data_IF_206763055468
#
_entry.id   IF_206763055468
#
_cell.length_a   1.000
_cell.length_b   1.000
_cell.length_c   1.000
_cell.angle_alpha   90.00
_cell.angle_beta   90.00
_cell.angle_gamma   90.00
#
_symmetry.space_group_name_H-M   'P 1'
#
loop_
_entity.id
_entity.type
_entity.pdbx_description
1 polymer ?
#
# COMPACT_ATOMS: atom_id res chain seq x y z
N UNK A 1 6.54 0.68 3.62
CA UNK A 1 5.54 1.72 3.24
C UNK A 1 5.92 2.94 2.67
N UNK A 2 6.56 4.27 3.41
CA UNK A 2 6.91 5.13 3.07
C UNK A 2 8.23 5.28 1.71
N UNK A 3 8.65 4.32 1.73
CA UNK A 3 9.78 4.19 0.53
C UNK A 3 8.56 4.03 -0.55
N UNK A 4 8.02 2.98 -0.59
CA UNK A 4 6.45 2.90 -1.73
C UNK A 4 5.69 4.12 -1.78
N UNK A 5 5.38 5.42 -0.76
CA UNK A 5 4.69 6.72 -1.40
C UNK A 5 5.92 7.35 -1.84
N UNK A 6 6.95 7.89 -1.60
CA UNK A 6 7.90 8.42 -2.27
C UNK A 6 8.41 7.99 -3.79
N UNK A 7 7.90 6.25 -3.59
CA UNK A 7 8.69 6.23 -5.22
C UNK A 7 7.75 6.62 -6.19
N UNK A 8 6.31 6.04 -5.89
CA UNK A 8 4.87 6.44 -6.46
C UNK A 8 4.72 8.00 -7.02
N UNK A 9 5.00 8.81 -5.70
CA UNK A 9 5.00 10.16 -5.96
C UNK A 9 5.99 10.85 -6.66
N UNK A 10 7.51 10.34 -6.79
CA UNK A 10 8.18 11.33 -7.68
C UNK A 10 8.47 10.50 -9.33
N UNK A 11 7.99 9.18 -8.77
CA UNK A 11 7.31 8.69 -10.41
C UNK A 11 6.31 9.13 -11.08
N UNK A 12 4.95 9.64 -10.22
CA UNK A 12 3.77 10.56 -10.79
C UNK A 12 4.18 11.69 -11.41
N UNK A 13 5.64 12.80 -10.55
CA UNK A 13 5.50 14.26 -11.22
C UNK A 13 6.59 14.20 -12.25
N UNK A 14 7.31 13.01 -12.16
CA UNK A 14 8.59 13.64 -13.46
C UNK A 14 8.36 13.47 -14.53
N UNK A 15 8.83 14.33 -15.76
CA UNK A 15 8.15 14.23 -16.73
C UNK A 15 9.30 13.39 -17.82
N UNK A 16 10.17 12.55 -17.19
CA UNK A 16 11.15 11.77 -18.12
C UNK A 16 10.37 10.37 -17.73
N UNK A 17 10.13 9.93 -18.97
CA UNK A 17 9.32 7.98 -18.75
C UNK A 17 10.21 7.49 -18.07
N UNK A 18 11.60 7.51 -18.50
CA UNK A 18 12.70 6.40 -18.49
C UNK A 18 12.39 6.42 -16.61
N UNK A 19 12.95 7.86 -16.11
CA UNK A 19 13.03 7.69 -14.51
C UNK A 19 12.04 7.08 -13.73
N UNK A 20 10.59 8.02 -14.22
CA UNK A 20 9.93 7.62 -13.79
C UNK A 20 9.33 6.26 -13.82
N UNK A 21 9.41 5.29 -14.62
CA UNK A 21 9.52 4.19 -14.48
C UNK A 21 10.36 3.48 -13.98
N UNK A 22 11.89 3.70 -13.57
CA UNK A 22 12.24 3.44 -12.42
C UNK A 22 12.15 3.62 -11.08
N UNK A 23 11.95 4.89 -10.89
CA UNK A 23 11.39 5.07 -9.22
C UNK A 23 9.98 4.39 -8.86
N UNK A 24 8.90 4.24 -10.32
CA UNK A 24 7.65 3.21 -9.56
C UNK A 24 8.00 2.05 -9.31
N UNK A 25 9.04 1.70 -10.28
CA UNK A 25 9.57 -0.17 -10.01
C UNK A 25 10.06 -0.23 -8.69
N UNK A 26 11.14 0.77 -8.43
CA UNK A 26 11.09 0.69 -7.05
C UNK A 26 10.61 1.06 -5.63
N UNK A 27 9.96 1.99 -6.37
CA UNK A 27 9.09 1.99 -5.33
C UNK A 27 7.99 0.57 -5.03
N UNK A 28 7.37 -0.07 -6.16
CA UNK A 28 6.46 -1.14 -5.64
C UNK A 28 7.16 -2.31 -5.34
N UNK A 29 8.65 -2.31 -6.09
CA UNK A 29 9.49 -3.35 -5.29
C UNK A 29 9.59 -3.56 -4.13
N UNK A 30 9.62 -2.12 -3.33
CA UNK A 30 9.87 -2.40 -1.90
C UNK A 30 8.78 -2.63 -0.93
N UNK A 31 7.31 -3.02 -1.94
CA UNK A 31 6.61 -3.71 -1.34
C UNK A 31 6.67 -5.22 -0.59
N UNK A 32 7.54 -5.32 -1.14
CA UNK A 32 8.05 -6.93 -0.75
C UNK A 32 8.91 -7.09 0.58
N UNK A 33 9.55 -6.03 1.27
CA UNK A 33 10.07 -5.65 2.40
C UNK A 33 8.80 -5.91 3.39
N UNK A 34 7.37 -5.04 3.10
CA UNK A 34 6.60 -5.19 4.03
C UNK A 34 5.91 -6.33 3.92
N UNK A 35 5.65 -7.31 3.52
CA UNK A 35 4.77 -8.57 3.74
C UNK A 35 5.48 -9.74 4.76
N UNK A 36 7.17 -9.47 5.18
CA UNK A 36 7.26 -10.59 6.47
C UNK A 36 6.75 -9.65 7.98
N UNK A 37 6.82 -8.31 8.13
CA UNK A 37 6.52 -7.86 8.94
C UNK A 37 4.97 -7.98 9.48
N UNK A 38 4.23 -7.77 8.79
CA UNK A 38 2.96 -7.63 8.28
C UNK A 38 2.42 -8.87 9.02
N UNK A 39 2.96 -10.17 8.47
CA UNK A 39 2.42 -11.42 8.52
C UNK A 39 3.15 -11.79 9.94
N UNK A 40 4.09 -11.75 10.58
CA UNK A 40 4.40 -11.86 11.77
C UNK A 40 3.91 -11.01 13.05
N UNK A 41 3.23 -9.92 12.68
CA UNK A 41 2.25 -9.18 13.83
C UNK A 41 1.09 -10.16 13.78
N UNK A 42 0.53 -10.15 12.59
CA UNK A 42 -0.78 -10.58 12.63
C UNK A 42 -0.41 -12.27 13.57
N UNK A 43 0.54 -12.66 13.76
CA UNK A 43 0.83 -14.11 14.39
C UNK A 43 1.12 -13.58 15.85
N UNK A 44 1.59 -12.27 15.98
CA UNK A 44 1.64 -11.72 17.63
C UNK A 44 0.03 -11.50 18.20
N UNK A 45 -0.62 -11.11 17.32
CA UNK A 45 -1.39 -10.99 17.68
C UNK A 45 -3.03 -11.71 18.12
N UNK A 46 -3.31 -13.01 16.87
CA UNK A 46 -3.97 -13.76 16.92
C UNK A 46 -3.17 -14.96 17.68
N UNK A 47 -4.26 -15.65 18.48
CA UNK A 47 -4.35 -17.03 19.57
C UNK A 47 -3.89 -18.08 18.28
N UNK A 48 -2.74 -18.57 18.87
CA UNK A 48 -1.96 -20.15 17.36
C UNK A 48 -3.22 -20.82 17.35
N UNK A 49 -4.31 -21.17 17.73
CA UNK A 49 -5.30 -22.01 17.38
C UNK A 49 -6.11 -21.44 16.15
N UNK A 50 -6.34 -19.90 16.12
CA UNK A 50 -7.06 -19.23 15.37
C UNK A 50 -6.36 -18.57 14.27
N UNK A 51 -5.28 -18.44 13.90
CA UNK A 51 -3.94 -17.56 13.07
C UNK A 51 -5.03 -18.31 11.77
N UNK A 52 -5.45 -19.32 11.53
CA UNK A 52 -5.94 -19.93 10.41
C UNK A 52 -7.01 -18.69 10.05
N UNK A 53 -8.06 -19.03 11.07
CA UNK A 53 -9.30 -17.70 10.65
C UNK A 53 -8.62 -16.23 10.52
N UNK A 54 -7.56 -15.95 11.34
CA UNK A 54 -7.08 -14.79 11.60
C UNK A 54 -6.41 -13.74 10.15
N UNK A 55 -6.26 -15.04 9.81
CA UNK A 55 -5.13 -14.48 8.24
C UNK A 55 -6.36 -14.91 7.18
N UNK A 56 -7.48 -15.73 7.17
CA UNK A 56 -8.57 -15.08 5.93
C UNK A 56 -8.82 -14.19 6.28
N UNK A 57 -9.87 -13.79 7.61
CA UNK A 57 -10.24 -12.82 7.55
C UNK A 57 -9.25 -10.89 6.95
N UNK A 58 -7.83 -11.61 7.26
CA UNK A 58 -6.98 -10.54 6.57
C UNK A 58 -6.64 -10.11 5.69
N UNK A 59 -6.68 -11.32 4.93
CA UNK A 59 -6.65 -11.84 3.13
C UNK A 59 -7.71 -11.62 2.95
N UNK A 60 -9.54 -11.86 2.93
CA UNK A 60 -10.57 -11.48 2.75
C UNK A 60 -10.47 -10.22 2.45
N UNK A 61 -10.84 -9.87 3.55
CA UNK A 61 -10.59 -8.07 3.55
C UNK A 61 -9.69 -6.87 3.13
N UNK A 62 -8.32 -7.57 2.52
CA UNK A 62 -7.52 -6.89 1.75
C UNK A 62 -7.24 -7.08 0.33
N UNK A 63 -7.52 -8.49 -0.21
CA UNK A 63 -8.38 -8.62 -1.48
C UNK A 63 -9.31 -8.18 -1.49
N UNK A 64 -10.48 -8.05 -1.00
CA UNK A 64 -11.78 -7.04 -1.65
C UNK A 64 -11.71 -6.03 -1.41
N UNK A 65 -10.95 -5.27 -0.51
CA UNK A 65 -10.41 -3.48 -0.62
C UNK A 65 -9.98 -3.63 -1.85
N UNK A 66 -8.80 -4.23 -2.27
CA UNK A 66 -7.45 -4.24 -3.44
C UNK A 66 -8.63 -4.16 -4.68
N UNK A 67 -9.69 -4.89 -4.98
CA UNK A 67 -10.70 -4.99 -6.25
C UNK A 67 -11.20 -4.02 -6.52
N UNK A 68 -11.78 -2.81 -5.08
CA UNK A 68 -12.26 -1.72 -5.28
C UNK A 68 -11.55 -0.58 -5.68
N UNK A 69 -10.27 -0.88 -5.55
CA UNK A 69 -8.95 0.00 -5.88
C UNK A 69 -9.04 0.27 -7.58
N UNK A 70 -8.77 -0.14 -8.81
CA UNK A 70 -8.70 0.56 -9.68
C UNK A 70 -10.42 1.15 -10.42
N UNK A 71 -11.57 0.73 -9.25
CA UNK A 71 -12.75 1.73 -9.31
C UNK A 71 -12.27 3.38 -8.46
N UNK A 72 -11.78 2.99 -7.75
CA UNK A 72 -11.80 4.25 -7.37
C UNK A 72 -10.57 5.08 -8.22
N UNK A 73 -9.55 4.96 -8.04
CA UNK A 73 -8.68 5.13 -9.30
C UNK A 73 -9.03 5.54 -10.81
N UNK A 74 -10.58 4.38 -11.37
CA UNK A 74 -10.42 5.44 -12.62
C UNK A 74 -11.55 6.44 -12.22
N UNK A 75 -12.65 6.59 -11.19
CA UNK A 75 -13.04 7.43 -10.79
C UNK A 75 -12.59 8.62 -10.67
N UNK A 76 -11.29 8.51 -9.91
CA UNK A 76 -10.59 10.14 -9.85
C UNK A 76 -9.76 10.61 -11.25
N UNK A 77 -9.40 9.63 -11.73
CA UNK A 77 -8.98 9.87 -13.04
C UNK A 77 -10.38 10.58 -13.73
N UNK A 78 -11.45 9.90 -14.39
CA UNK A 78 -12.37 10.16 -14.44
C UNK A 78 -12.76 12.20 -14.71
N UNK A 79 -12.69 12.67 -12.98
CA UNK A 79 -13.13 13.70 -12.96
C UNK A 79 -11.94 14.53 -12.67
N UNK A 80 -10.73 14.26 -12.79
CA UNK A 80 -9.78 15.03 -13.02
C UNK A 80 -8.84 15.47 -14.25
N UNK A 81 -9.02 14.13 -15.26
CA UNK A 81 -8.72 13.95 -16.47
C UNK A 81 -7.32 13.46 -16.41
N UNK A 82 -6.57 13.52 -15.45
CA UNK A 82 -5.34 12.83 -15.35
C UNK A 82 -4.39 11.65 -14.59
N UNK A 83 -4.10 10.93 -15.28
CA UNK A 83 -3.65 9.97 -14.43
C UNK A 83 -2.50 10.03 -12.99
N UNK A 84 -1.93 11.40 -13.12
CA UNK A 84 -1.16 12.01 -12.22
C UNK A 84 -2.13 11.64 -10.40
N UNK A 85 -2.83 11.90 -10.91
CA UNK A 85 -4.31 12.09 -9.36
C UNK A 85 -4.55 10.54 -9.00
N UNK A 86 -4.91 9.68 -9.78
CA UNK A 86 -4.76 8.30 -9.83
C UNK A 86 -4.17 7.42 -8.81
N UNK A 87 -1.95 8.40 -9.56
CA UNK A 87 -0.99 7.50 -9.01
C UNK A 87 -0.96 8.58 -7.08
N UNK A 88 -1.50 9.63 -6.92
CA UNK A 88 -1.59 10.85 -5.87
C UNK A 88 -2.85 9.69 -4.89
N UNK A 89 -3.68 9.13 -5.45
CA UNK A 89 -4.72 8.44 -4.47
C UNK A 89 -3.81 7.05 -3.95
N UNK A 90 -2.94 6.86 -4.57
CA UNK A 90 -2.33 5.42 -4.13
C UNK A 90 -0.92 6.24 -2.94
N UNK A 91 -0.22 7.34 -3.18
CA UNK A 91 0.70 7.97 -2.26
C UNK A 91 -0.10 7.90 -0.94
N UNK A 92 -1.00 8.20 -1.28
CA UNK A 92 -2.14 8.89 0.08
C UNK A 92 -2.51 7.55 1.06
N UNK A 93 -2.71 6.75 0.32
CA UNK A 93 -2.77 5.39 1.05
C UNK A 93 -1.66 4.47 1.53
N UNK A 94 -1.12 4.26 0.60
CA UNK A 94 0.47 4.50 1.09
C UNK A 94 1.20 4.81 2.50
N UNK A 95 0.47 6.07 2.62
CA UNK A 95 1.19 7.46 3.76
C UNK A 95 0.50 7.01 4.58
N UNK A 96 -0.77 6.72 4.60
CA UNK A 96 -2.10 6.72 5.96
C UNK A 96 -1.57 4.70 6.00
N UNK A 97 -1.33 4.17 5.49
CA UNK A 97 -0.47 2.79 5.95
C UNK A 97 0.62 2.65 6.66
N UNK A 98 1.22 3.80 6.10
CA UNK A 98 2.61 3.56 6.79
C UNK A 98 2.62 4.23 8.21
N UNK A 99 1.66 4.98 8.35
CA UNK A 99 1.18 5.93 9.98
C UNK A 99 0.60 4.90 10.92
N UNK A 100 -0.32 3.99 10.01
CA UNK A 100 -1.36 2.89 11.22
C UNK A 100 0.02 1.82 11.41
N UNK A 101 1.05 1.37 10.46
CA UNK A 101 1.96 0.48 11.39
C UNK A 101 2.90 1.12 12.50
N UNK A 102 3.13 2.38 11.81
CA UNK A 102 4.02 3.18 12.47
C UNK A 102 3.35 2.95 14.26
N UNK A 103 2.02 3.96 14.25
CA UNK A 103 1.47 3.24 15.79
C UNK A 103 1.45 2.15 16.20
N UNK A 104 1.21 0.74 15.22
CA UNK A 104 0.77 -0.55 15.89
C UNK A 104 2.45 -0.70 16.33
N UNK A 105 3.38 -0.62 16.13
CA UNK A 105 4.80 -1.05 15.86
C UNK A 105 5.13 -0.12 17.25
N UNK A 106 4.78 0.59 17.71
CA UNK A 106 4.92 1.50 19.39
C UNK A 106 4.10 1.22 20.22
N UNK A 107 2.63 0.95 19.62
CA UNK A 107 1.77 0.26 20.80
C UNK A 107 1.89 -1.68 21.37
N UNK A 108 2.19 -2.19 20.40
CA UNK A 108 3.22 -3.88 20.26
C UNK A 108 4.43 -3.86 20.67
N UNK A 109 5.52 -2.76 21.42
CA UNK A 109 6.35 -2.82 22.45
C UNK A 109 5.98 -2.41 24.05
#
# INVERSE_FOLDING_TARGET
>A
MLVVSFGVLFGATLSNPVISTILLSLGIGALGFAFPPVWTMLQDIVPSNAIGVGSGVMNGLANGFSALVPLAIGFVIHITGSYAYGLYFLVCCSALSALIMLFMTIKGR
#
